data_IF_951760018678
#
_entry.id   IF_951760018678
#
_cell.length_a   1.000
_cell.length_b   1.000
_cell.length_c   1.000
_cell.angle_alpha   90.00
_cell.angle_beta   90.00
_cell.angle_gamma   90.00
#
_symmetry.space_group_name_H-M   'P 1'
#
loop_
_entity.id
_entity.type
_entity.pdbx_description
1 polymer ?
#
# COMPACT_ATOMS: atom_id res chain seq x y z
N UNK A 1 1.13 -18.89 13.35
CA UNK A 1 1.65 -17.80 13.59
C UNK A 1 1.28 -16.79 14.49
N UNK A 2 1.99 -16.49 15.98
CA UNK A 2 0.72 -15.73 16.57
C UNK A 2 1.80 -14.00 16.58
N UNK A 3 1.88 -13.67 15.53
CA UNK A 3 2.57 -12.11 15.11
C UNK A 3 2.17 -11.13 16.80
N UNK A 4 2.67 -11.14 17.71
CA UNK A 4 2.32 -10.53 18.73
C UNK A 4 2.25 -8.58 18.01
N UNK A 5 1.17 -8.21 19.18
CA UNK A 5 1.34 -6.56 18.81
C UNK A 5 2.30 -6.07 19.16
N UNK A 6 3.41 -5.06 18.64
CA UNK A 6 4.02 -4.78 18.53
C UNK A 6 3.95 -3.24 19.61
N UNK A 7 4.90 -2.79 20.50
CA UNK A 7 5.04 -1.98 21.05
C UNK A 7 4.35 -0.32 20.27
N UNK A 8 5.09 -0.23 19.51
CA UNK A 8 4.84 0.68 17.96
C UNK A 8 3.42 0.11 17.47
N UNK A 9 2.76 -0.63 17.12
CA UNK A 9 1.50 -1.20 16.50
C UNK A 9 0.75 -0.34 17.77
N UNK A 10 0.98 -0.63 18.73
CA UNK A 10 -0.14 -0.34 19.56
C UNK A 10 -0.18 1.21 19.60
N UNK A 11 1.18 1.87 20.59
CA UNK A 11 0.97 3.15 20.28
C UNK A 11 0.27 4.22 19.06
N UNK A 12 0.68 3.18 17.85
CA UNK A 12 0.07 3.81 16.70
C UNK A 12 -1.64 4.08 16.41
N UNK A 13 -1.78 3.13 17.50
CA UNK A 13 -3.17 2.57 17.53
C UNK A 13 -4.13 3.38 18.65
N UNK A 14 -3.61 3.82 19.45
CA UNK A 14 -3.80 4.50 20.41
C UNK A 14 -4.09 5.84 20.66
N UNK A 15 -3.00 6.60 19.75
CA UNK A 15 -2.40 7.87 19.41
C UNK A 15 -3.62 8.89 18.84
N UNK A 16 -4.25 8.02 17.62
CA UNK A 16 -5.88 9.33 17.50
C UNK A 16 -6.78 9.11 18.18
N UNK A 17 -6.84 7.96 19.04
CA UNK A 17 -7.73 8.06 20.22
C UNK A 17 -7.33 9.24 21.44
N UNK A 18 -6.54 8.80 21.46
CA UNK A 18 -5.90 9.61 22.63
C UNK A 18 -6.16 11.16 22.39
N UNK A 19 -5.80 11.60 20.95
CA UNK A 19 -5.55 12.70 20.28
C UNK A 19 -7.39 13.45 20.53
N UNK A 20 -8.17 12.47 20.07
CA UNK A 20 -9.16 12.85 20.23
C UNK A 20 -9.82 13.14 21.59
N UNK A 21 -9.40 12.21 22.74
CA UNK A 21 -9.90 12.56 24.03
C UNK A 21 -9.38 14.15 24.40
N UNK A 22 -8.12 14.08 24.27
CA UNK A 22 -7.27 15.37 24.22
C UNK A 22 -8.22 16.77 23.50
N UNK A 23 -8.24 16.66 22.62
CA UNK A 23 -8.90 17.73 21.56
C UNK A 23 -9.77 17.76 21.21
N UNK A 24 -10.73 17.10 21.85
CA UNK A 24 -12.10 17.12 21.33
C UNK A 24 -13.29 18.62 21.42
N UNK A 25 -12.85 19.17 22.74
CA UNK A 25 -13.38 20.19 22.50
C UNK A 25 -12.74 21.64 22.15
N UNK A 26 -11.52 21.36 21.55
CA UNK A 26 -10.68 21.98 20.79
C UNK A 26 -11.36 22.55 19.42
N UNK A 27 -11.59 20.99 19.13
CA UNK A 27 -11.73 21.42 17.88
C UNK A 27 -13.22 21.39 17.10
N UNK A 28 -13.32 22.41 15.81
CA UNK A 28 -14.70 22.99 15.40
C UNK A 28 -15.68 21.90 15.07
N UNK A 29 -16.77 22.31 14.94
CA UNK A 29 -18.21 21.60 14.71
C UNK A 29 -18.07 20.96 12.96
N UNK A 30 -17.23 21.90 12.08
CA UNK A 30 -17.30 21.38 11.04
C UNK A 30 -15.63 21.49 10.44
N UNK A 31 -14.79 20.39 10.41
CA UNK A 31 -13.37 19.85 9.84
C UNK A 31 -13.34 19.74 8.21
N UNK A 32 -12.14 20.07 7.49
CA UNK A 32 -11.64 19.42 6.68
C UNK A 32 -11.46 18.48 6.17
N UNK A 33 -11.96 17.99 5.19
CA UNK A 33 -12.28 15.92 5.02
C UNK A 33 -11.53 15.98 3.47
N UNK A 34 -11.36 17.25 3.00
CA UNK A 34 -10.33 16.53 1.05
C UNK A 34 -9.52 18.12 1.01
N UNK A 35 -8.63 18.08 0.28
CA UNK A 35 -7.87 18.79 -0.44
C UNK A 35 -7.70 18.59 -1.82
N UNK A 36 -7.69 19.29 -2.39
CA UNK A 36 -7.61 19.67 -4.02
C UNK A 36 -6.30 19.20 -4.63
N UNK A 37 -6.00 19.23 -5.81
CA UNK A 37 -4.52 19.33 -6.52
C UNK A 37 -3.91 19.93 -5.93
N UNK A 38 -4.04 21.74 -5.64
CA UNK A 38 -3.25 22.49 -4.93
C UNK A 38 -3.14 22.89 -3.59
N UNK A 39 -3.36 21.83 -2.86
CA UNK A 39 -3.32 21.47 -1.77
C UNK A 39 -4.36 22.75 -0.88
N UNK A 40 -5.39 22.93 -1.63
CA UNK A 40 -6.89 23.90 -0.46
C UNK A 40 -7.84 22.80 -0.40
N UNK A 41 -8.31 23.63 0.95
CA UNK A 41 -9.31 22.46 1.65
C UNK A 41 -10.66 22.62 0.41
N UNK A 42 -11.39 21.75 0.19
CA UNK A 42 -12.18 21.82 -1.16
C UNK A 42 -13.65 21.13 -0.18
N UNK A 43 -13.28 20.52 0.40
CA UNK A 43 -14.40 19.80 1.25
C UNK A 43 -14.49 19.96 2.87
N UNK A 44 -15.50 19.86 3.42
CA UNK A 44 -15.93 20.19 5.01
C UNK A 44 -16.84 19.07 5.50
N UNK A 45 -16.10 18.28 6.41
CA UNK A 45 -17.43 17.22 7.06
C UNK A 45 -17.86 17.75 8.77
N UNK A 46 -18.75 17.35 9.08
CA UNK A 46 -19.23 17.33 10.79
C UNK A 46 -17.73 16.66 11.42
N UNK A 47 -17.66 17.03 12.43
CA UNK A 47 -16.43 16.55 13.16
C UNK A 47 -16.92 15.15 13.46
N UNK A 48 -17.96 14.47 13.82
CA UNK A 48 -18.68 13.27 14.14
C UNK A 48 -19.61 13.10 12.93
N UNK A 49 -19.27 11.97 11.70
CA UNK A 49 -18.92 10.84 12.38
C UNK A 49 -17.00 10.77 11.43
N UNK A 50 -16.99 11.58 10.77
CA UNK A 50 -15.33 12.00 10.11
C UNK A 50 -14.05 11.84 11.05
N UNK A 51 -14.18 12.37 12.18
CA UNK A 51 -12.85 11.87 12.95
C UNK A 51 -12.31 10.29 13.69
N UNK A 52 -13.62 9.86 13.29
CA UNK A 52 -13.47 8.50 13.77
C UNK A 52 -12.90 7.40 12.72
N UNK A 53 -13.01 8.22 11.12
CA UNK A 53 -13.23 7.37 10.20
C UNK A 53 -11.68 6.81 9.69
N UNK A 54 -10.94 7.15 10.34
CA UNK A 54 -9.47 6.76 9.72
C UNK A 54 -8.88 6.17 11.05
N UNK A 55 -9.25 6.53 12.37
CA UNK A 55 -8.49 5.70 13.56
C UNK A 55 -9.44 3.66 14.01
N UNK A 56 -10.45 4.34 13.26
CA UNK A 56 -11.59 2.84 12.64
C UNK A 56 -11.31 1.94 11.38
N UNK A 57 -10.57 2.68 10.61
CA UNK A 57 -10.11 2.41 9.24
C UNK A 57 -8.57 1.65 9.84
N UNK A 58 -8.01 1.95 10.80
CA UNK A 58 -6.72 1.98 10.80
C UNK A 58 -6.50 0.44 12.44
N UNK A 59 -7.50 0.40 12.73
CA UNK A 59 -8.26 -0.52 14.01
C UNK A 59 -8.58 -1.73 12.60
N UNK A 60 -9.47 -1.52 11.98
CA UNK A 60 -10.33 -2.52 11.28
C UNK A 60 -8.65 -3.16 9.89
N UNK A 61 -8.21 -2.22 9.77
CA UNK A 61 -6.93 -2.83 8.65
C UNK A 61 -5.86 -3.24 9.82
N UNK A 62 -5.31 -3.32 10.73
CA UNK A 62 -4.78 -4.30 11.78
C UNK A 62 -5.08 -5.19 11.77
N UNK A 63 -6.76 -5.44 12.39
CA UNK A 63 -7.71 -6.59 12.91
C UNK A 63 -7.58 -7.80 11.20
N UNK A 64 -7.77 -6.95 10.24
CA UNK A 64 -7.72 -7.42 8.86
C UNK A 64 -6.50 -8.59 8.37
N UNK A 65 -5.62 -7.55 8.58
CA UNK A 65 -3.89 -8.05 7.90
C UNK A 65 -3.52 -9.06 9.39
N UNK A 66 -4.33 -9.15 10.26
CA UNK A 66 -3.99 -10.51 11.40
C UNK A 66 -4.63 -11.41 10.87
N UNK A 67 -6.24 -11.49 10.58
CA UNK A 67 -6.57 -12.66 10.26
C UNK A 67 -5.90 -13.12 9.58
N UNK A 68 -5.98 -12.61 7.83
CA UNK A 68 -5.68 -12.88 6.83
C UNK A 68 -5.08 -14.28 6.83
N UNK A 69 -3.95 -14.09 7.47
CA UNK A 69 -3.24 -15.74 7.41
C UNK A 69 -4.01 -16.86 7.29
N UNK A 70 -4.86 -16.61 8.44
CA UNK A 70 -6.00 -18.11 8.84
C UNK A 70 -7.18 -18.28 7.49
N UNK A 71 -7.58 -17.68 7.00
CA UNK A 71 -8.26 -17.66 5.82
C UNK A 71 -7.87 -17.76 4.71
N UNK A 72 -6.03 -17.53 4.58
CA UNK A 72 -6.10 -18.02 2.94
C UNK A 72 -5.30 -19.36 3.03
N UNK A 73 -5.92 -20.27 2.03
CA UNK A 73 -5.11 -21.57 2.25
C UNK A 73 -4.08 -21.94 1.31
N UNK A 74 -3.53 -21.12 1.13
CA UNK A 74 -2.17 -20.73 0.04
C UNK A 74 -0.98 -20.55 1.20
N UNK A 75 -1.58 -19.57 2.48
CA UNK A 75 -0.61 -19.12 3.45
C UNK A 75 -0.63 -20.30 4.48
N UNK A 76 -2.02 -21.20 4.75
CA UNK A 76 -2.12 -21.97 5.62
C UNK A 76 -0.97 -23.16 5.40
N UNK A 77 -1.16 -23.98 4.78
CA UNK A 77 -0.53 -25.59 4.02
C UNK A 77 0.85 -25.32 3.93
N UNK A 78 1.34 -23.28 4.21
CA UNK A 78 2.97 -24.12 4.22
C UNK A 78 3.33 -23.14 6.33
N UNK A 79 2.50 -23.08 6.55
CA UNK A 79 3.08 -22.81 7.87
C UNK A 79 4.43 -23.54 7.99
N UNK A 80 4.90 -24.30 7.77
CA UNK A 80 6.01 -24.90 8.05
C UNK A 80 7.17 -24.47 7.61
N UNK A 81 7.12 -23.70 6.43
CA UNK A 81 7.96 -22.86 5.97
C UNK A 81 8.69 -21.79 6.49
N UNK A 82 9.23 -21.32 6.56
CA UNK A 82 9.96 -20.24 7.35
C UNK A 82 10.48 -18.62 6.19
N UNK A 83 8.88 -18.63 5.43
CA UNK A 83 9.15 -17.72 4.60
C UNK A 83 9.46 -15.82 5.01
N UNK A 84 9.75 -15.07 4.54
CA UNK A 84 9.66 -13.58 4.91
C UNK A 84 7.68 -12.86 5.18
N UNK A 85 7.24 -14.16 5.10
CA UNK A 85 5.62 -13.19 5.56
C UNK A 85 5.34 -12.85 6.94
N UNK A 86 6.32 -13.45 7.67
CA UNK A 86 6.00 -13.12 9.80
C UNK A 86 7.02 -11.92 9.37
N UNK A 87 8.02 -11.48 8.56
CA UNK A 87 8.39 -9.84 8.62
C UNK A 87 7.44 -8.66 7.57
N UNK A 88 6.99 -9.44 6.59
CA UNK A 88 6.45 -8.23 5.54
C UNK A 88 5.30 -7.80 6.36
N UNK A 89 4.00 -8.79 6.73
CA UNK A 89 3.26 -8.39 7.45
C UNK A 89 3.15 -7.29 8.33
N UNK A 90 3.98 -7.41 9.67
CA UNK A 90 4.36 -6.35 10.53
C UNK A 90 4.79 -5.05 9.80
N UNK A 91 5.52 -5.09 8.81
CA UNK A 91 6.05 -3.60 8.01
C UNK A 91 5.01 -3.15 7.09
N UNK A 92 4.22 -4.00 6.60
CA UNK A 92 2.78 -3.34 6.26
C UNK A 92 1.96 -3.06 7.40
N UNK A 93 2.13 -3.34 8.26
CA UNK A 93 0.99 -3.17 9.26
C UNK A 93 1.43 -1.80 9.58
N UNK A 94 2.55 -1.24 9.98
CA UNK A 94 3.55 -0.52 10.19
C UNK A 94 3.11 0.71 9.05
N UNK A 95 3.79 0.58 8.67
CA UNK A 95 3.74 1.39 7.45
C UNK A 95 2.18 1.90 6.96
N UNK A 96 0.98 1.34 6.88
CA UNK A 96 -0.17 1.66 7.03
C UNK A 96 -0.77 2.59 7.86
N UNK A 97 -0.18 1.61 9.05
CA UNK A 97 -0.55 2.87 10.34
C UNK A 97 0.14 3.98 10.68
N UNK A 98 1.17 4.55 10.01
CA UNK A 98 1.89 5.86 9.77
C UNK A 98 1.49 6.34 8.60
N UNK A 99 0.85 5.57 7.62
CA UNK A 99 0.08 6.63 6.66
C UNK A 99 -1.46 6.91 7.15
N UNK A 100 -2.11 6.54 7.49
CA UNK A 100 -3.35 6.69 8.09
C UNK A 100 -3.54 7.76 9.61
N UNK A 101 -2.24 7.43 10.61
CA UNK A 101 -1.81 8.79 11.62
C UNK A 101 -1.58 10.06 10.79
N UNK A 102 -0.29 9.87 9.80
CA UNK A 102 -0.39 11.36 9.00
C UNK A 102 -1.19 11.65 8.49
N UNK A 103 -2.22 11.35 7.72
CA UNK A 103 -3.34 12.17 7.00
C UNK A 103 -4.61 12.29 8.55
N UNK A 104 -4.32 11.41 9.56
CA UNK A 104 -5.39 12.09 10.68
C UNK A 104 -5.05 13.18 11.59
N UNK A 105 -3.49 13.23 11.64
CA UNK A 105 -2.90 14.35 12.39
C UNK A 105 -2.80 15.57 11.47
N UNK A 106 -2.89 15.43 10.20
CA UNK A 106 -2.53 17.16 9.32
C UNK A 106 -4.21 17.29 9.41
N UNK A 107 -4.97 16.36 9.33
CA UNK A 107 -6.32 16.45 9.65
C UNK A 107 -7.03 17.28 10.66
N UNK A 108 -6.18 16.90 12.40
CA UNK A 108 -6.16 17.45 13.35
C UNK A 108 -5.68 18.87 13.14
N UNK A 109 -4.40 19.06 13.20
CA UNK A 109 -3.61 19.89 12.40
C UNK A 109 -4.57 21.54 12.01
N UNK A 110 -4.72 21.02 10.80
CA UNK A 110 -5.78 21.82 10.08
C UNK A 110 -6.89 22.71 10.69
N UNK A 111 -7.55 21.51 11.06
CA UNK A 111 -8.76 21.95 11.68
C UNK A 111 -8.55 22.92 13.09
N UNK A 112 -7.26 22.90 13.54
CA UNK A 112 -7.13 23.67 14.55
C UNK A 112 -6.76 24.86 14.25
N UNK A 113 -6.44 25.11 12.88
CA UNK A 113 -6.42 26.51 12.73
C UNK A 113 -4.96 26.00 12.03
N UNK A 114 -3.90 25.01 12.49
CA UNK A 114 -2.96 25.20 11.91
C UNK A 114 -1.85 25.32 10.59
N UNK A 115 -1.26 26.44 10.69
CA UNK A 115 -0.70 26.52 8.91
C UNK A 115 0.49 25.27 8.48
N UNK A 116 -0.06 24.07 8.14
CA UNK A 116 0.60 23.11 7.49
C UNK A 116 0.21 22.90 5.86
N UNK A 117 1.21 22.43 5.28
CA UNK A 117 1.81 21.83 4.14
C UNK A 117 0.78 20.37 3.99
N UNK A 118 -0.30 20.28 3.50
CA UNK A 118 -1.26 19.52 4.17
C UNK A 118 -0.93 18.76 2.79
N UNK A 119 -1.46 19.16 1.52
CA UNK A 119 -1.21 17.99 0.68
C UNK A 119 0.30 17.11 0.31
N UNK A 120 1.44 18.09 0.62
CA UNK A 120 2.82 17.38 0.28
C UNK A 120 3.09 16.84 1.22
N UNK A 121 2.45 17.01 2.66
CA UNK A 121 2.49 16.08 3.74
C UNK A 121 2.40 14.80 3.53
N UNK A 122 0.72 14.83 2.90
CA UNK A 122 0.48 13.49 3.13
C UNK A 122 0.74 12.88 1.57
N UNK A 123 1.55 13.62 0.38
CA UNK A 123 2.10 12.86 -0.31
C UNK A 123 3.51 12.27 -0.14
N UNK A 124 4.21 13.14 0.34
CA UNK A 124 5.52 12.77 0.83
C UNK A 124 5.10 11.43 1.91
N UNK A 125 4.15 10.94 2.82
CA UNK A 125 4.18 9.82 3.46
C UNK A 125 3.41 8.63 2.91
N UNK A 126 2.89 9.32 1.75
CA UNK A 126 2.06 8.24 0.67
C UNK A 126 3.28 7.92 -0.18
N UNK A 127 4.55 8.01 -0.81
CA UNK A 127 5.14 8.01 -1.38
C UNK A 127 6.62 7.16 -0.98
N UNK A 128 6.63 7.08 0.53
CA UNK A 128 7.56 6.55 1.31
C UNK A 128 6.41 5.15 1.76
N UNK A 129 5.51 5.27 1.94
CA UNK A 129 4.81 4.02 1.97
C UNK A 129 4.71 3.07 0.92
N UNK A 130 4.59 3.76 -0.46
CA UNK A 130 4.67 2.96 -1.65
C UNK A 130 6.36 2.51 -1.79
N UNK A 131 7.34 3.28 -1.66
CA UNK A 131 8.83 2.64 -1.14
C UNK A 131 8.73 1.83 -0.50
N UNK A 132 8.16 1.41 0.63
CA UNK A 132 8.18 0.37 1.66
C UNK A 132 7.61 -0.98 0.94
N UNK A 133 6.75 -0.70 1.06
CA UNK A 133 5.74 -1.90 -0.06
C UNK A 133 6.44 -2.37 -1.62
N UNK A 134 7.18 -1.37 -2.22
CA UNK A 134 7.81 -1.56 -3.16
C UNK A 134 9.01 -2.51 -2.89
N UNK A 135 10.16 -2.21 -1.55
CA UNK A 135 10.93 -2.75 -1.09
C UNK A 135 10.70 -4.41 -0.74
N UNK A 136 9.53 -4.68 -0.22
CA UNK A 136 8.90 -5.89 0.13
C UNK A 136 7.81 -6.88 -1.01
N UNK A 137 7.53 -5.86 -1.96
CA UNK A 137 6.81 -6.46 -2.74
C UNK A 137 7.54 -7.72 -3.77
N UNK A 138 8.58 -7.78 -3.91
CA UNK A 138 8.89 -8.96 -4.56
C UNK A 138 9.28 -10.16 -3.48
N UNK A 139 9.22 -10.27 -2.35
CA UNK A 139 8.87 -10.92 -1.45
C UNK A 139 8.01 -11.75 -1.35
N UNK A 140 6.71 -11.38 -1.50
CA UNK A 140 5.61 -12.23 -1.35
C UNK A 140 5.15 -13.40 -1.88
N UNK A 141 5.15 -13.93 -1.02
CA UNK A 141 4.36 -15.48 -1.35
C UNK A 141 3.11 -15.39 -2.25
N UNK A 142 3.14 -16.08 -3.57
CA UNK A 142 1.70 -16.76 -3.55
C UNK A 142 0.60 -16.34 -3.04
N UNK A 143 0.05 -15.61 -2.59
CA UNK A 143 -1.20 -15.32 -1.89
C UNK A 143 -2.83 -15.08 -2.52
N UNK A 144 -3.72 -15.26 -1.99
CA UNK A 144 -5.22 -14.90 -2.51
C UNK A 144 -5.61 -12.91 -2.15
N UNK A 145 -4.54 -12.60 -1.16
CA UNK A 145 -5.36 -11.52 -0.43
C UNK A 145 -4.15 -10.19 -0.70
N UNK A 146 -3.14 -10.24 -0.62
CA UNK A 146 -1.91 -9.43 -1.07
C UNK A 146 -1.11 -9.16 -2.20
N UNK A 147 -0.94 -8.35 -2.78
CA UNK A 147 0.48 -8.06 -4.08
C UNK A 147 -0.66 -8.03 -5.28
N UNK A 148 0.12 -7.91 -6.36
CA UNK A 148 -0.52 -7.79 -7.94
C UNK A 148 -1.24 -9.07 -8.21
N UNK A 149 -2.46 -9.29 -8.30
CA UNK A 149 -3.25 -10.42 -8.11
C UNK A 149 -4.20 -10.35 -9.83
N UNK A 150 -3.28 -10.55 -10.97
CA UNK A 150 -3.88 -10.83 -12.52
C UNK A 150 -4.14 -12.13 -12.35
N UNK A 151 -5.54 -12.92 -13.06
CA UNK A 151 -5.44 -14.28 -13.33
C UNK A 151 -4.60 -14.95 -12.95
N UNK A 152 -3.29 -14.57 -14.19
CA UNK A 152 -2.10 -14.94 -14.38
C UNK A 152 -1.18 -15.27 -13.32
N UNK A 153 -1.28 -14.32 -12.58
CA UNK A 153 -0.43 -14.35 -11.30
C UNK A 153 -0.82 -15.19 -10.17
N UNK A 154 -2.50 -15.53 -10.29
CA UNK A 154 -2.97 -16.66 -9.21
C UNK A 154 -2.52 -17.73 -9.63
N UNK A 155 -2.38 -17.96 -10.76
CA UNK A 155 -2.90 -19.28 -11.88
C UNK A 155 -0.88 -20.18 -11.78
N UNK A 156 0.12 -19.23 -11.89
CA UNK A 156 1.13 -19.43 -12.23
C UNK A 156 2.28 -18.83 -10.99
N UNK A 157 3.09 -19.77 -10.39
CA UNK A 157 3.93 -18.93 -9.26
C UNK A 157 5.38 -18.19 -9.66
N UNK A 158 5.44 -18.82 -10.92
CA UNK A 158 6.41 -18.18 -12.09
C UNK A 158 5.82 -16.97 -11.81
N UNK A 159 5.10 -16.73 -12.90
CA UNK A 159 4.53 -15.37 -13.35
C UNK A 159 3.99 -14.44 -12.26
N UNK A 160 3.85 -14.63 -10.80
CA UNK A 160 3.30 -14.55 -9.79
C UNK A 160 5.00 -13.94 -9.53
N UNK A 161 6.20 -14.58 -9.60
CA UNK A 161 7.35 -14.06 -8.63
C UNK A 161 8.16 -13.11 -9.67
N UNK A 162 7.77 -13.23 -11.25
CA UNK A 162 8.12 -12.58 -11.82
C UNK A 162 7.44 -10.45 -11.86
N UNK A 163 6.37 -10.71 -12.04
CA UNK A 163 5.28 -9.65 -11.69
C UNK A 163 5.73 -9.32 -10.77
N UNK A 164 5.71 -9.43 -9.07
CA UNK A 164 5.96 -8.77 -8.51
C UNK A 164 7.50 -8.55 -7.52
N UNK A 165 8.55 -8.92 -8.27
CA UNK A 165 9.62 -8.45 -8.72
C UNK A 165 10.29 -7.56 -9.32
N UNK A 166 9.56 -7.49 -10.44
CA UNK A 166 9.64 -6.38 -11.54
C UNK A 166 8.93 -4.92 -10.82
N UNK A 167 7.67 -5.52 -10.75
CA UNK A 167 6.41 -4.36 -10.19
C UNK A 167 6.93 -3.61 -8.77
N UNK A 168 7.73 -4.60 -7.48
CA UNK A 168 8.33 -4.20 -6.74
C UNK A 168 9.64 -2.51 -7.04
N UNK A 169 10.33 -3.18 -7.90
CA UNK A 169 11.75 -2.55 -8.52
C UNK A 169 10.85 -1.25 -8.83
N UNK A 170 9.91 -1.28 -9.83
CA UNK A 170 9.35 -0.06 -10.47
C UNK A 170 8.45 0.89 -9.12
N UNK A 171 8.18 0.32 -8.40
CA UNK A 171 7.45 0.95 -7.18
C UNK A 171 8.19 1.43 -6.18
N UNK A 172 9.34 0.86 -5.99
CA UNK A 172 10.83 1.50 -4.81
C UNK A 172 11.01 2.72 -5.75
N UNK A 173 12.02 2.13 -6.66
CA UNK A 173 12.89 3.64 -7.45
C UNK A 173 11.27 4.79 -8.30
N UNK A 174 10.48 4.29 -8.52
CA UNK A 174 9.83 5.32 -9.40
C UNK A 174 9.07 6.30 -8.01
N UNK A 175 8.84 5.32 -6.84
CA UNK A 175 8.55 6.52 -5.63
C UNK A 175 9.61 7.20 -5.13
N UNK A 176 11.54 6.90 -5.28
CA UNK A 176 12.09 7.39 -4.76
C UNK A 176 12.21 8.73 -5.61
N UNK A 177 12.07 8.37 -7.21
CA UNK A 177 12.36 9.50 -7.98
C UNK A 177 10.97 10.36 -8.17
N UNK A 178 9.96 10.29 -7.96
CA UNK A 178 8.81 11.08 -7.36
C UNK A 178 8.49 11.51 -5.65
N UNK A 179 9.48 11.12 -4.87
CA UNK A 179 9.89 11.39 -3.66
C UNK A 179 10.67 13.04 -4.37
N UNK A 180 11.51 12.86 -4.78
CA UNK A 180 12.68 14.05 -4.96
C UNK A 180 11.79 15.08 -6.44
N UNK A 181 11.31 14.78 -7.26
CA UNK A 181 10.61 15.38 -7.86
C UNK A 181 9.65 16.10 -8.02
N UNK A 182 8.52 16.26 -6.31
CA UNK A 182 7.76 16.92 -5.68
C UNK A 182 8.68 17.96 -5.26
N UNK A 183 9.53 18.11 -5.00
CA UNK A 183 10.07 19.23 -4.67
C UNK A 183 10.57 20.25 -5.66
N UNK A 184 10.69 20.02 -7.27
CA UNK A 184 10.99 20.82 -7.70
C UNK A 184 10.07 21.45 -8.60
N UNK A 185 9.11 20.83 -8.63
CA UNK A 185 7.65 20.60 -9.63
C UNK A 185 6.45 21.50 -8.75
N UNK A 186 5.71 21.79 -9.71
CA UNK A 186 4.18 22.63 -8.88
C UNK A 186 3.49 21.22 -8.34
N UNK A 187 2.34 21.32 -7.28
CA UNK A 187 1.66 20.90 -7.08
C UNK A 187 0.23 19.73 -7.85
N UNK A 188 0.25 20.81 -9.30
CA UNK A 188 -0.74 20.45 -10.12
C UNK A 188 0.43 19.50 -11.20
N UNK A 189 1.26 19.99 -11.18
CA UNK A 189 1.97 18.82 -12.38
C UNK A 189 2.73 17.29 -11.44
N UNK A 190 3.16 17.59 -10.05
CA UNK A 190 3.08 17.09 -9.43
C UNK A 190 2.05 15.73 -9.49
N UNK A 191 1.09 16.35 -9.06
CA UNK A 191 -0.28 15.29 -9.23
C UNK A 191 -0.79 14.55 -10.02
N UNK A 192 -0.44 15.30 -11.48
CA UNK A 192 -0.84 14.78 -12.95
C UNK A 192 0.34 13.62 -12.82
N UNK A 193 1.19 13.82 -12.68
CA UNK A 193 2.77 12.50 -12.62
C UNK A 193 2.84 11.80 -11.71
N UNK A 194 2.15 11.78 -10.70
CA UNK A 194 1.75 10.59 -9.40
C UNK A 194 0.67 9.88 -10.14
N UNK A 195 -0.50 10.39 -10.47
CA UNK A 195 -1.78 9.57 -11.29
C UNK A 195 -1.18 8.97 -12.25
N UNK A 196 -0.79 9.49 -13.20
CA UNK A 196 -0.27 8.76 -14.65
C UNK A 196 0.85 7.48 -14.11
N UNK A 197 1.55 7.81 -12.71
CA UNK A 197 2.40 7.07 -12.45
C UNK A 197 1.64 5.91 -11.94
N UNK A 198 0.91 5.86 -11.27
CA UNK A 198 0.26 5.28 -10.90
C UNK A 198 -0.47 4.01 -11.60
N UNK A 199 -1.49 5.43 -12.41
CA UNK A 199 -2.36 4.42 -13.67
C UNK A 199 -0.96 3.51 -14.20
N UNK A 200 -0.29 3.88 -15.12
CA UNK A 200 0.65 3.65 -15.67
C UNK A 200 1.56 2.33 -15.14
N UNK A 201 1.58 2.34 -14.12
CA UNK A 201 2.00 1.07 -13.14
C UNK A 201 1.32 -0.50 -12.91
N UNK A 202 -0.34 0.27 -12.70
CA UNK A 202 -1.63 -0.86 -12.33
C UNK A 202 -1.88 -1.22 -14.37
N UNK A 203 -1.54 -0.59 -15.36
CA UNK A 203 -1.79 -1.11 -16.68
C UNK A 203 -0.61 -2.16 -17.18
N UNK A 204 0.70 -1.74 -16.70
CA UNK A 204 2.26 -2.39 -16.71
C UNK A 204 1.70 -3.95 -16.37
N UNK A 205 1.14 -3.88 -14.93
CA UNK A 205 1.44 -5.09 -14.30
C UNK A 205 0.54 -6.02 -14.37
N UNK A 206 -0.62 -5.50 -15.56
CA UNK A 206 -1.77 -5.77 -16.23
C UNK A 206 -1.44 -7.23 -17.60
N UNK A 207 -0.29 -5.71 -18.31
CA UNK A 207 0.10 -6.60 -19.49
C UNK A 207 1.44 -7.23 -19.36
N UNK A 208 2.24 -6.92 -17.97
CA UNK A 208 3.39 -7.84 -18.35
C UNK A 208 3.16 -8.83 -17.76
N UNK A 209 1.98 -9.07 -16.72
CA UNK A 209 2.11 -10.68 -16.32
C UNK A 209 0.97 -11.88 -17.47
N UNK A 210 0.27 -11.15 -18.32
CA UNK A 210 -0.50 -11.70 -19.43
C UNK A 210 0.73 -12.48 -20.08
N UNK A 211 1.94 -11.00 -20.61
CA UNK A 211 2.70 -11.64 -21.87
C UNK A 211 3.64 -12.46 -20.85
N UNK A 212 4.35 -12.18 -19.68
CA UNK A 212 4.45 -12.90 -19.04
C UNK A 212 4.68 -14.74 -19.16
N UNK A 213 3.16 -14.64 -18.57
CA UNK A 213 2.07 -16.00 -18.77
C UNK A 213 2.31 -16.84 -20.49
N UNK A 214 1.87 -15.96 -21.26
CA UNK A 214 1.95 -16.51 -22.04
C UNK A 214 3.45 -17.33 -22.73
N UNK A 215 4.35 -16.57 -22.58
CA UNK A 215 5.87 -16.78 -23.06
C UNK A 215 6.01 -18.10 -21.97
N UNK A 216 5.96 -18.22 -20.72
CA UNK A 216 5.98 -19.83 -19.89
C UNK A 216 5.27 -20.93 -20.88
N UNK A 217 3.77 -20.98 -21.16
CA UNK A 217 3.46 -21.82 -21.92
C UNK A 217 3.84 -21.96 -23.43
N UNK A 218 4.58 -21.29 -24.32
CA UNK A 218 5.00 -21.74 -25.26
C UNK A 218 6.47 -22.09 -25.04
N UNK A 219 7.37 -22.21 -23.86
CA UNK A 219 8.63 -22.50 -23.42
C UNK A 219 8.17 -24.02 -23.20
N UNK A 220 7.46 -24.05 -22.61
CA UNK A 220 6.64 -25.85 -21.73
C UNK A 220 6.06 -26.45 -23.38
N UNK A 221 5.47 -25.72 -23.97
CA UNK A 221 5.17 -26.24 -25.73
C UNK A 221 6.11 -26.82 -26.16
N UNK A 222 7.41 -26.03 -26.13
CA UNK A 222 8.47 -26.29 -27.18
C UNK A 222 9.66 -27.47 -26.27
N UNK A 223 9.21 -27.36 -24.99
CA UNK A 223 10.27 -28.42 -24.29
C UNK A 223 9.61 -29.98 -24.33
N UNK A 224 8.43 -29.88 -24.34
CA UNK A 224 7.83 -31.37 -25.03
C UNK A 224 7.53 -31.77 -25.94
N UNK A 225 7.47 -30.77 -26.66
CA UNK A 225 7.65 -30.99 -28.52
C UNK A 225 8.89 -31.35 -29.33
N UNK A 226 10.18 -31.75 -28.27
CA UNK A 226 11.57 -31.94 -28.80
C UNK A 226 11.21 -32.85 -29.99
N UNK A 227 12.56 -32.89 -30.64
CA UNK A 227 12.44 -33.58 -32.03
C UNK A 227 12.35 -34.87 -32.27
N UNK A 228 11.49 -35.25 -32.73
CA UNK A 228 11.15 -36.59 -32.84
C UNK A 228 12.41 -37.70 -33.46
N UNK A 229 13.35 -38.09 -32.64
CA UNK A 229 13.93 -38.89 -33.30
C UNK A 229 13.69 -39.57 -34.20
N UNK A 230 13.40 -39.16 -35.98
CA UNK A 230 13.54 -40.27 -37.13
C UNK A 230 14.56 -41.33 -36.75
N UNK A 231 14.12 -42.33 -36.73
CA UNK A 231 14.63 -43.85 -36.46
C UNK A 231 14.51 -44.45 -38.12
#
# INVERSE_FOLDING_TARGET
MKSKLTWLELLLLAAPFAALILLWNQLPARIPVHWNLHGEIDSWGSKMPHLLVLPLTALGMVVLLRILPWFDPKLRRRSNDEGLMPVVLPIVRIATLLLLNTVFFVQIATSLGRKVAAARIMVICLLLFFIVLGNYLGNLRPNYFVGIRTPWTLEDPETWRATHRLGGRLMFFGGLILLVAQFFLTESIFGMLFLGSVLALAAWSFVYSWHYSRTQVSRASKAVGGPSTNL
#
